data_IF_557739661792
#
_entry.id   IF_557739661792
#
_cell.length_a   1.000
_cell.length_b   1.000
_cell.length_c   1.000
_cell.angle_alpha   90.00
_cell.angle_beta   90.00
_cell.angle_gamma   90.00
#
_symmetry.space_group_name_H-M   'P 1'
#
loop_
_entity.id
_entity.type
_entity.pdbx_description
1 polymer ?
#
# COMPACT_ATOMS: atom_id res chain seq x y z
N UNK A 1 5.10 -22.48 -18.93
CA UNK A 1 3.58 -21.64 -19.40
C UNK A 1 3.25 -21.44 -18.36
N UNK A 2 3.49 -20.01 -18.42
CA UNK A 2 2.43 -19.16 -16.98
C UNK A 2 0.89 -18.89 -17.64
N UNK A 3 0.63 -19.41 -16.90
CA UNK A 3 -0.91 -19.40 -16.72
C UNK A 3 -1.24 -17.49 -16.55
N UNK A 4 -1.63 -17.07 -17.66
CA UNK A 4 -2.21 -15.71 -17.30
C UNK A 4 -3.66 -16.06 -16.76
N UNK A 5 -3.95 -16.03 -15.78
CA UNK A 5 -5.25 -15.74 -15.03
C UNK A 5 -5.90 -14.27 -15.45
N UNK A 6 -6.44 -14.11 -16.52
CA UNK A 6 -7.18 -12.70 -16.48
C UNK A 6 -8.03 -12.55 -15.44
N UNK A 7 -7.53 -11.47 -14.43
CA UNK A 7 -8.53 -11.39 -13.56
C UNK A 7 -9.33 -10.21 -13.57
N UNK A 8 -10.62 -10.61 -13.84
CA UNK A 8 -11.15 -9.28 -13.80
C UNK A 8 -10.79 -7.90 -13.27
N UNK A 9 -10.43 -7.16 -13.70
CA UNK A 9 -9.92 -5.50 -13.17
C UNK A 9 -11.12 -5.41 -11.93
N UNK A 10 -9.94 -4.51 -11.37
CA UNK A 10 -10.97 -4.73 -9.75
C UNK A 10 -12.42 -5.39 -9.04
N UNK A 11 -11.89 -6.43 -9.34
CA UNK A 11 -12.98 -7.59 -8.73
C UNK A 11 -12.59 -8.17 -7.14
N UNK A 12 -11.29 -8.37 -7.39
CA UNK A 12 -10.49 -9.06 -5.69
C UNK A 12 -10.55 -8.51 -4.85
N UNK A 13 -11.27 -8.91 -3.96
CA UNK A 13 -11.00 -8.36 -2.56
C UNK A 13 -9.52 -8.59 -2.02
N UNK A 14 -8.98 -7.46 -1.66
CA UNK A 14 -7.27 -6.83 -1.11
C UNK A 14 -7.07 -7.90 -0.31
N UNK A 15 -8.23 -8.16 1.10
CA UNK A 15 -8.01 -8.75 1.86
C UNK A 15 -7.54 -10.46 1.55
N UNK A 16 -7.23 -11.00 0.88
CA UNK A 16 -7.54 -12.25 0.26
C UNK A 16 -5.66 -12.57 0.43
N UNK A 17 -4.71 -11.28 0.05
CA UNK A 17 -3.52 -11.32 -0.06
C UNK A 17 -2.73 -11.60 1.55
N UNK A 18 -3.43 -11.19 2.53
CA UNK A 18 -2.43 -11.60 3.85
C UNK A 18 -3.48 -13.12 3.94
N UNK A 19 -3.07 -13.69 5.21
CA UNK A 19 -3.51 -15.18 5.73
C UNK A 19 -4.38 -14.07 6.84
N UNK A 20 -5.56 -14.91 7.12
CA UNK A 20 -6.25 -14.42 8.22
C UNK A 20 -5.24 -13.99 9.62
N UNK A 21 -4.84 -14.83 9.87
CA UNK A 21 -3.55 -14.84 11.25
C UNK A 21 -2.83 -13.20 11.30
N UNK A 22 -2.15 -13.22 10.11
CA UNK A 22 -1.39 -11.77 10.09
C UNK A 22 -2.53 -10.85 10.28
N UNK A 23 -3.81 -10.94 9.17
CA UNK A 23 -4.58 -9.38 9.30
C UNK A 23 -4.99 -9.60 10.34
N UNK A 24 -5.13 -10.34 11.39
CA UNK A 24 -5.48 -10.05 12.83
C UNK A 24 -4.55 -9.75 13.93
N UNK A 25 -3.13 -9.97 13.40
CA UNK A 25 -1.90 -9.42 14.12
C UNK A 25 -2.14 -7.90 13.50
N UNK A 26 -2.04 -7.82 12.76
CA UNK A 26 -1.79 -6.47 12.39
C UNK A 26 -2.91 -5.61 12.86
N UNK A 27 -4.19 -5.66 12.31
CA UNK A 27 -5.00 -5.10 12.53
C UNK A 27 -5.03 -4.72 13.90
N UNK A 28 -4.73 -5.89 15.11
CA UNK A 28 -4.79 -5.13 16.71
C UNK A 28 -3.30 -4.32 16.60
N UNK A 29 -2.48 -4.48 15.82
CA UNK A 29 -1.35 -3.12 15.60
C UNK A 29 -1.97 -1.97 15.60
N UNK A 30 -2.63 -1.79 14.68
CA UNK A 30 -3.11 -0.56 14.01
C UNK A 30 -3.61 0.00 15.04
N UNK A 31 -4.75 -0.28 15.37
CA UNK A 31 -5.73 -0.27 16.40
C UNK A 31 -5.54 0.28 17.87
N UNK A 32 -4.12 -0.18 17.65
CA UNK A 32 -3.46 -0.04 19.47
C UNK A 32 -2.61 1.24 19.24
N UNK A 33 -2.23 1.44 17.95
CA UNK A 33 -0.93 2.67 17.79
C UNK A 33 -2.11 3.67 17.25
N UNK A 34 -3.10 3.68 16.83
CA UNK A 34 -3.99 4.61 16.04
C UNK A 34 -5.61 4.41 17.18
N UNK A 35 -6.10 4.93 18.24
CA UNK A 35 -7.60 4.76 18.81
C UNK A 35 -8.68 5.07 18.15
N UNK A 36 -7.99 6.63 17.26
CA UNK A 36 -9.73 6.46 16.56
C UNK A 36 -9.98 5.46 15.32
N UNK A 37 -8.51 4.33 15.02
CA UNK A 37 -9.30 3.51 13.60
C UNK A 37 -9.77 2.28 14.70
N UNK A 38 -10.99 1.98 14.41
CA UNK A 38 -11.72 0.50 14.67
C UNK A 38 -10.91 -0.24 14.23
N UNK A 39 -11.50 -1.87 14.71
CA UNK A 39 -10.71 -2.36 14.42
C UNK A 39 -11.54 -3.81 12.60
N UNK A 40 -12.68 -3.22 12.24
CA UNK A 40 -12.67 -3.37 10.60
C UNK A 40 -12.58 -2.17 9.73
N UNK A 41 -12.17 -1.13 10.15
CA UNK A 41 -10.86 -0.22 9.40
C UNK A 41 -9.47 -0.46 9.46
N UNK A 42 -9.23 -0.68 10.47
CA UNK A 42 -8.19 -1.31 10.08
C UNK A 42 -7.64 -2.83 9.73
N UNK A 43 -8.66 -3.64 9.47
CA UNK A 43 -8.45 -4.69 8.28
C UNK A 43 -8.59 -4.36 6.50
N UNK A 44 -9.60 -3.15 6.89
CA UNK A 44 -9.69 -2.63 5.59
C UNK A 44 -8.40 -1.83 4.90
N UNK A 45 -7.83 -1.10 6.09
CA UNK A 45 -6.41 -0.29 5.67
C UNK A 45 -5.07 -1.76 5.16
N UNK A 46 -5.40 -2.89 5.40
CA UNK A 46 -4.22 -3.62 5.55
C UNK A 46 -4.63 -4.60 3.92
N UNK A 47 -5.88 -4.40 3.60
CA UNK A 47 -6.56 -5.09 2.62
C UNK A 47 -5.58 -4.13 1.58
N UNK A 48 -5.89 -2.64 1.39
CA UNK A 48 -5.70 -1.95 0.59
C UNK A 48 -4.28 -1.83 0.35
N UNK A 49 -3.33 -2.01 1.87
CA UNK A 49 -1.78 -1.87 1.53
C UNK A 49 -1.42 -2.99 0.99
N UNK A 50 -1.64 -4.63 1.05
CA UNK A 50 -1.23 -5.21 0.56
C UNK A 50 -1.81 -5.35 -1.04
N UNK A 51 -2.35 -4.67 -1.00
CA UNK A 51 -2.89 -4.54 -2.36
C UNK A 51 -1.95 -3.20 -3.51
N UNK A 52 -1.57 -2.22 -2.81
CA UNK A 52 -0.76 -1.03 -3.26
C UNK A 52 0.79 -2.29 -3.61
N UNK A 53 1.37 -2.74 -2.12
CA UNK A 53 2.29 -3.38 -2.55
C UNK A 53 2.13 -4.47 -4.03
N UNK A 54 1.30 -5.53 -3.99
CA UNK A 54 0.99 -5.90 -5.14
C UNK A 54 1.56 -5.35 -6.28
N UNK A 55 0.36 -4.10 -6.15
CA UNK A 55 0.57 -3.04 -8.17
C UNK A 55 2.20 -2.51 -8.00
N UNK A 56 2.46 -2.34 -6.76
CA UNK A 56 3.96 -1.80 -6.88
C UNK A 56 4.71 -2.87 -7.41
N UNK A 57 5.08 -4.03 -6.73
CA UNK A 57 5.70 -5.45 -7.59
C UNK A 57 5.32 -5.81 -9.09
N UNK A 58 4.23 -5.42 -9.19
CA UNK A 58 3.77 -5.71 -10.95
C UNK A 58 4.35 -4.44 -11.88
N UNK A 59 4.37 -3.11 -11.39
CA UNK A 59 4.40 -2.26 -11.81
C UNK A 59 6.16 -1.48 -11.25
N UNK A 60 7.19 -2.04 -11.19
CA UNK A 60 8.17 -1.66 -10.45
C UNK A 60 8.76 0.05 -11.24
N UNK A 61 8.52 0.68 -12.57
CA UNK A 61 8.90 1.68 -13.05
C UNK A 61 7.71 2.68 -12.78
N UNK A 62 6.75 2.14 -12.15
CA UNK A 62 5.57 2.87 -11.89
C UNK A 62 5.86 3.97 -10.73
N UNK A 63 5.65 5.32 -10.63
CA UNK A 63 6.00 5.82 -9.64
C UNK A 63 4.31 6.41 -8.62
N UNK A 64 4.15 5.22 -7.16
CA UNK A 64 3.26 4.89 -7.07
C UNK A 64 3.18 5.62 -5.36
N UNK A 65 2.22 6.17 -4.99
CA UNK A 65 2.17 6.79 -3.71
C UNK A 65 1.26 6.34 -3.01
N UNK A 66 0.93 5.97 -1.45
CA UNK A 66 -0.10 5.18 -0.73
C UNK A 66 -0.80 6.55 -0.38
N UNK A 67 -1.97 6.23 0.30
CA UNK A 67 -2.87 6.93 0.61
C UNK A 67 -2.27 7.61 2.02
N UNK A 68 -2.64 8.21 3.33
CA UNK A 68 -2.01 8.43 4.43
C UNK A 68 -2.67 7.15 5.44
N UNK A 69 -3.45 6.41 5.12
CA UNK A 69 -4.46 5.01 5.38
C UNK A 69 -3.87 4.15 5.53
N UNK A 70 -3.48 3.94 4.02
CA UNK A 70 -2.75 2.67 3.34
C UNK A 70 -1.37 3.29 3.89
N UNK A 71 -0.90 4.20 3.89
CA UNK A 71 1.00 4.41 4.56
C UNK A 71 0.63 3.63 6.03
N UNK A 72 -0.07 4.20 6.91
CA UNK A 72 -0.02 3.19 8.01
C UNK A 72 -0.49 1.45 7.61
N UNK A 73 -0.82 1.59 7.16
CA UNK A 73 -0.97 -0.17 6.70
C UNK A 73 0.17 -0.63 6.82
N UNK A 74 0.53 -0.64 5.57
CA UNK A 74 2.53 -0.43 5.35
C UNK A 74 3.51 -0.48 6.40
N UNK A 75 3.54 0.62 6.88
CA UNK A 75 4.19 0.80 7.94
C UNK A 75 4.34 0.20 8.91
N UNK A 76 2.89 -0.50 9.18
CA UNK A 76 2.81 -1.54 10.58
C UNK A 76 3.14 -2.99 9.49
N UNK A 77 2.88 -3.26 8.35
CA UNK A 77 2.97 -4.94 8.12
C UNK A 77 4.82 -4.93 7.97
N UNK A 78 5.47 -3.50 7.07
CA UNK A 78 6.72 -3.65 7.76
C UNK A 78 7.22 -4.11 8.96
N UNK A 79 7.58 -3.66 9.59
CA UNK A 79 7.37 -3.86 11.24
C UNK A 79 7.68 -5.01 11.68
N UNK A 80 6.64 -5.96 11.13
CA UNK A 80 6.57 -7.89 11.08
C UNK A 80 7.20 -8.40 10.12
N UNK A 81 8.25 -8.22 10.49
CA UNK A 81 9.42 -8.48 8.95
C UNK A 81 9.40 -10.14 9.02
N UNK A 82 9.15 -11.02 9.51
CA UNK A 82 8.68 -12.18 9.56
C UNK A 82 7.23 -12.26 8.12
N UNK A 83 6.28 -12.12 8.48
CA UNK A 83 5.34 -11.73 7.83
C UNK A 83 5.16 -11.46 6.60
N UNK A 84 5.85 -9.74 6.62
CA UNK A 84 6.42 -9.50 5.16
C UNK A 84 7.41 -9.46 4.74
N UNK A 85 8.37 -10.43 4.61
CA UNK A 85 9.48 -11.16 4.12
C UNK A 85 8.49 -12.13 3.30
N UNK A 86 8.02 -13.08 3.90
CA UNK A 86 7.16 -13.96 3.51
C UNK A 86 5.82 -13.36 2.35
N UNK A 87 5.21 -12.71 2.75
CA UNK A 87 4.16 -11.61 1.43
C UNK A 87 4.97 -11.57 0.41
N UNK A 88 5.97 -10.50 0.45
CA UNK A 88 7.16 -10.25 -0.65
C UNK A 88 7.20 -11.40 -1.26
N UNK A 89 7.82 -12.56 -0.71
CA UNK A 89 8.26 -13.86 -1.76
C UNK A 89 6.65 -13.98 -2.18
N UNK A 90 5.58 -14.73 -1.51
CA UNK A 90 4.32 -14.94 -2.53
C UNK A 90 4.07 -14.42 -3.38
N UNK A 91 4.01 -12.83 -3.24
CA UNK A 91 3.69 -12.02 -4.40
C UNK A 91 4.28 -10.97 -4.92
N UNK A 92 5.76 -11.08 -5.42
CA UNK A 92 6.25 -10.42 -5.71
C UNK A 92 7.70 -11.14 -6.04
N UNK A 93 7.76 -12.65 -5.70
CA UNK A 93 8.78 -13.03 -5.83
C UNK A 93 10.56 -12.73 -5.08
N UNK A 94 10.81 -11.55 -4.56
CA UNK A 94 10.94 -10.61 -3.86
C UNK A 94 10.78 -9.54 -2.98
N UNK A 95 11.80 -9.89 -2.00
CA UNK A 95 11.35 -8.51 -1.00
C UNK A 95 11.26 -6.98 -1.59
N UNK A 96 10.05 -6.76 -1.40
CA UNK A 96 9.46 -5.11 -1.39
C UNK A 96 10.28 -3.88 -0.33
N UNK A 97 11.53 -3.64 -0.71
CA UNK A 97 11.93 -2.10 -0.38
C UNK A 97 11.93 -0.93 0.15
N UNK A 98 11.31 -0.81 1.09
CA UNK A 98 10.85 0.55 1.59
C UNK A 98 12.25 1.93 1.46
N UNK A 99 12.16 2.75 1.15
CA UNK A 99 12.89 3.80 0.53
C UNK A 99 12.07 4.59 0.87
N UNK A 100 12.50 5.73 2.08
CA UNK A 100 12.08 7.03 2.38
C UNK A 100 12.19 8.27 1.34
N UNK A 101 11.04 8.64 0.81
CA UNK A 101 11.84 9.92 0.15
C UNK A 101 12.49 11.07 1.34
N UNK A 102 13.44 12.09 1.00
CA UNK A 102 13.71 13.07 1.67
C UNK A 102 12.72 14.11 1.98
N UNK A 103 12.75 14.69 3.22
CA UNK A 103 12.12 15.39 3.57
C UNK A 103 11.77 16.85 2.91
N UNK A 104 12.63 17.25 2.16
CA UNK A 104 12.31 18.27 1.01
C UNK A 104 11.50 18.37 0.12
N UNK A 105 10.53 17.13 -0.16
CA UNK A 105 10.06 17.14 -1.15
C UNK A 105 8.50 15.96 -0.28
N UNK A 106 8.10 16.58 0.42
CA UNK A 106 6.53 16.88 1.35
C UNK A 106 5.90 17.10 0.59
N UNK A 107 5.44 16.64 -0.92
CA UNK A 107 4.54 16.33 -1.93
C UNK A 107 3.39 15.90 -0.87
N UNK A 108 1.81 15.97 -0.15
CA UNK A 108 0.55 15.23 -0.47
C UNK A 108 0.83 14.57 -1.60
N UNK A 109 0.97 12.81 -1.80
CA UNK A 109 0.85 12.40 -3.03
C UNK A 109 -0.28 13.31 -3.88
N UNK A 110 0.26 13.61 -4.94
CA UNK A 110 -0.26 14.75 -6.27
C UNK A 110 -1.23 13.60 -6.57
N UNK A 111 -2.13 14.64 -6.88
CA UNK A 111 -3.56 14.48 -7.26
C UNK A 111 -3.54 13.10 -8.75
N UNK A 112 -2.24 13.33 -9.55
CA UNK A 112 -1.45 12.84 -10.49
C UNK A 112 -1.19 11.42 -9.98
N UNK A 113 -0.04 11.29 -8.83
CA UNK A 113 0.31 10.06 -8.39
C UNK A 113 -0.64 9.25 -7.66
N UNK A 114 -1.66 9.66 -7.32
CA UNK A 114 -3.14 9.23 -6.54
C UNK A 114 -3.34 8.49 -7.71
N UNK A 115 -3.93 9.27 -8.63
CA UNK A 115 -4.49 8.63 -9.63
C UNK A 115 -4.07 7.31 -10.17
N UNK A 116 -2.54 7.70 -10.61
CA UNK A 116 -1.60 6.22 -11.06
C UNK A 116 -1.44 4.98 -10.05
N UNK A 117 -1.52 5.50 -8.67
CA UNK A 117 -1.73 4.17 -7.64
C UNK A 117 -3.20 3.25 -8.17
N UNK A 118 -4.09 4.37 -7.71
CA UNK A 118 -6.14 3.46 -8.08
C UNK A 118 -5.77 2.85 -9.67
N UNK A 119 -5.20 3.47 -10.70
CA UNK A 119 -4.96 2.69 -11.94
C UNK A 119 -4.28 1.34 -11.80
N UNK A 120 -3.12 1.62 -11.41
CA UNK A 120 -2.07 0.18 -11.05
C UNK A 120 -3.12 -0.79 -10.23
N UNK A 121 -4.08 -0.35 -9.06
CA UNK A 121 -4.54 -1.55 -8.27
C UNK A 121 -5.72 -2.01 -8.83
N UNK A 122 -6.35 -1.59 -9.40
CA UNK A 122 -7.21 -1.68 -10.98
C UNK A 122 -6.66 -2.82 -11.50
N UNK A 123 -5.64 -2.28 -12.32
CA UNK A 123 -4.77 -2.80 -13.16
C UNK A 123 -4.01 -4.61 -12.68
N UNK A 124 -4.01 -4.84 -11.46
CA UNK A 124 -3.77 -5.51 -11.12
C UNK A 124 -4.69 -6.34 -9.95
N UNK A 125 -6.09 -5.88 -10.78
CA UNK A 125 -7.25 -7.04 -10.69
C UNK A 125 -8.09 -6.57 -8.94
N UNK A 126 -7.46 -5.47 -8.34
CA UNK A 126 -8.09 -5.50 -6.97
C UNK A 126 -8.85 -4.51 -6.71
N UNK A 127 -9.84 -4.24 -5.70
CA UNK A 127 -10.86 -4.01 -5.62
C UNK A 127 -10.57 -2.44 -4.45
N UNK A 128 -10.77 -1.22 -5.30
CA UNK A 128 -10.25 -0.05 -4.29
C UNK A 128 -11.29 0.26 -3.13
N UNK A 129 -10.61 0.75 -2.16
CA UNK A 129 -11.77 1.01 -1.10
C UNK A 129 -11.56 2.67 -1.21
N UNK A 130 -12.83 3.29 -1.60
CA UNK A 130 -12.68 5.20 -1.77
C UNK A 130 -12.61 5.50 -0.58
N UNK A 131 -13.41 4.71 0.80
CA UNK A 131 -13.19 5.52 1.67
C UNK A 131 -11.33 5.77 2.53
N UNK A 132 -10.85 4.99 1.64
CA UNK A 132 -9.35 4.46 2.41
C UNK A 132 -8.18 5.73 1.41
N UNK A 133 -8.65 5.68 0.45
CA UNK A 133 -8.03 6.82 -0.91
C UNK A 133 -9.25 8.41 -1.44
N UNK A 134 -9.09 8.75 -0.42
CA UNK A 134 -9.70 10.37 -0.39
C UNK A 134 -9.23 11.13 -1.35
N UNK A 135 -10.08 12.35 -2.03
CA UNK A 135 -9.11 12.88 -3.14
C UNK A 135 -8.28 14.11 -2.33
N UNK A 136 -7.32 14.17 -3.29
CA UNK A 136 -6.43 14.78 -3.09
C UNK A 136 -6.91 16.87 -2.39
N UNK A 137 -7.40 16.90 -2.36
CA UNK A 137 -8.15 18.17 -2.41
C UNK A 137 -9.03 18.20 -0.56
N UNK A 138 -9.10 16.78 -0.19
CA UNK A 138 -9.57 16.42 1.56
C UNK A 138 -8.41 16.15 1.96
N UNK A 139 -7.38 15.65 1.44
CA UNK A 139 -6.59 15.24 2.29
C UNK A 139 -5.74 16.06 2.93
N UNK A 140 -6.11 16.62 3.86
CA UNK A 140 -5.92 18.36 4.74
C UNK A 140 -4.29 18.17 5.33
N UNK A 141 -3.58 19.13 5.30
CA UNK A 141 -2.52 19.51 6.09
C UNK A 141 -1.99 18.39 7.29
N UNK A 142 -1.39 17.48 7.12
CA UNK A 142 -1.30 16.57 8.37
C UNK A 142 0.48 16.39 8.98
N UNK A 143 0.91 17.28 9.27
CA UNK A 143 2.28 17.48 9.95
C UNK A 143 2.78 15.81 9.98
N UNK A 144 2.16 15.00 9.99
CA UNK A 144 2.87 13.81 11.15
C UNK A 144 3.19 12.76 9.71
N UNK A 145 2.73 12.87 8.54
CA UNK A 145 2.72 11.91 7.42
C UNK A 145 4.04 12.84 6.52
N UNK A 146 5.32 13.15 6.46
CA UNK A 146 6.16 13.51 5.42
C UNK A 146 6.82 12.74 4.56
N UNK A 147 6.34 11.54 4.27
CA UNK A 147 6.96 10.75 3.49
C UNK A 147 6.05 10.02 2.58
N UNK A 148 5.75 10.78 0.78
CA UNK A 148 5.28 9.71 -0.22
C UNK A 148 6.26 8.99 -0.75
N UNK A 149 6.02 7.53 0.08
CA UNK A 149 6.39 6.59 -0.26
C UNK A 149 6.42 5.66 -1.73
N UNK A 150 7.69 5.62 -2.36
CA UNK A 150 7.23 4.73 -3.39
C UNK A 150 8.12 3.75 -3.57
N UNK A 151 7.75 2.63 -4.18
CA UNK A 151 8.95 1.25 -4.67
C UNK A 151 9.24 1.86 -5.78
N UNK A 152 10.39 2.57 -5.95
CA UNK A 152 11.08 3.23 -6.95
C UNK A 152 13.05 2.77 -7.03
N UNK A 153 13.88 2.12 -7.69
CA UNK A 153 15.25 2.21 -7.48
C UNK A 153 15.42 3.28 -7.57
N UNK A 154 16.15 4.02 -6.84
CA UNK A 154 16.46 5.50 -6.97
C UNK A 154 17.93 5.26 -7.72
N UNK A 155 17.72 5.35 -9.24
CA UNK A 155 19.28 4.96 -10.22
C UNK A 155 19.75 6.33 -9.70
N UNK A 156 20.37 6.94 -8.95
CA UNK A 156 21.12 7.76 -8.47
C UNK A 156 21.56 8.38 -9.95
N UNK A 157 21.78 9.11 -9.85
CA UNK A 157 22.78 10.08 -11.04
C UNK A 157 23.89 10.97 -9.97
N UNK A 158 25.12 10.03 -10.90
CA UNK A 158 26.67 11.17 -10.29
C UNK A 158 26.17 11.99 -11.05
#
# INVERSE_FOLDING_TARGET
MTVALERPAGTTNPASLVTPEVMERLAARITRDNPDTDLPTARRIIGQAAAFLAAGAALPSAELSPSKAVDVGWHTFILHTVDYAEFCERVAGRFIHHVPTPDTETGEGSAAARQRTLDAITAAGFRIDHDLWPDAAKMGNCSQCHAGCSDSPNSGKK
#
